data_IF_639022758733
#
_entry.id   IF_639022758733
#
_cell.length_a   1.000
_cell.length_b   1.000
_cell.length_c   1.000
_cell.angle_alpha   90.00
_cell.angle_beta   90.00
_cell.angle_gamma   90.00
#
_symmetry.space_group_name_H-M   'P 1'
#
loop_
_entity.id
_entity.type
_entity.pdbx_description
1 polymer ?
#
# COMPACT_ATOMS: atom_id res chain seq x y z
N UNK A 1 30.18 -8.65 49.75
CA UNK A 1 30.44 -8.04 48.60
C UNK A 1 30.41 -8.65 47.31
N UNK A 2 30.23 -9.74 46.86
CA UNK A 2 30.38 -10.73 45.85
C UNK A 2 28.69 -10.70 45.60
N UNK A 3 27.81 -10.41 46.46
CA UNK A 3 26.08 -10.30 46.09
C UNK A 3 25.84 -9.46 45.34
N UNK A 4 26.64 -8.34 45.46
CA UNK A 4 26.23 -7.08 44.75
C UNK A 4 26.67 -6.94 43.35
N UNK A 5 27.82 -7.06 42.60
CA UNK A 5 28.11 -7.64 41.36
C UNK A 5 27.03 -8.25 40.95
N UNK A 6 26.52 -9.44 41.77
CA UNK A 6 25.53 -10.34 40.79
C UNK A 6 24.10 -9.57 40.38
N UNK A 7 24.01 -9.03 41.16
CA UNK A 7 22.01 -7.73 40.76
C UNK A 7 22.91 -7.06 39.56
N UNK A 8 23.61 -6.34 39.50
CA UNK A 8 24.41 -5.34 38.51
C UNK A 8 24.19 -6.10 37.24
N UNK A 9 24.93 -7.14 37.02
CA UNK A 9 25.04 -8.11 35.55
C UNK A 9 23.86 -8.61 35.30
N UNK A 10 22.43 -9.25 36.28
CA UNK A 10 21.00 -9.36 35.64
C UNK A 10 20.88 -8.05 35.43
N UNK A 11 20.62 -7.07 35.74
CA UNK A 11 19.95 -5.83 35.49
C UNK A 11 20.23 -5.31 33.90
N UNK A 12 21.99 -5.66 34.00
CA UNK A 12 22.02 -5.54 32.66
C UNK A 12 22.08 -6.39 31.55
N UNK A 13 22.16 -7.32 31.86
CA UNK A 13 21.51 -8.20 30.82
C UNK A 13 19.93 -8.10 30.60
N UNK A 14 18.98 -7.72 31.47
CA UNK A 14 17.74 -7.74 31.21
C UNK A 14 17.49 -6.19 30.23
N UNK A 15 18.14 -5.51 30.49
CA UNK A 15 18.20 -3.63 29.77
C UNK A 15 18.35 -4.19 27.82
N UNK A 16 19.54 -5.06 27.66
CA UNK A 16 20.01 -5.99 26.33
C UNK A 16 18.94 -6.81 25.74
N UNK A 17 18.32 -7.24 26.22
CA UNK A 17 17.03 -8.42 25.75
C UNK A 17 15.91 -7.30 25.22
N UNK A 18 15.60 -5.91 26.00
CA UNK A 18 14.20 -5.72 25.45
C UNK A 18 14.37 -5.04 23.91
N UNK A 19 15.64 -4.54 23.77
CA UNK A 19 15.63 -3.90 22.46
C UNK A 19 15.91 -4.72 21.05
N UNK A 20 16.39 -5.90 21.66
CA UNK A 20 16.32 -6.88 20.31
C UNK A 20 14.96 -7.54 19.90
N UNK A 21 13.86 -7.09 20.46
CA UNK A 21 12.22 -7.69 19.98
C UNK A 21 11.65 -6.42 19.40
N UNK A 22 12.49 -5.20 19.31
CA UNK A 22 11.89 -4.03 18.30
C UNK A 22 12.34 -4.17 17.05
N UNK A 23 13.22 -4.91 16.29
CA UNK A 23 13.45 -4.74 14.79
C UNK A 23 12.96 -5.80 13.99
N UNK A 24 12.05 -6.65 14.66
CA UNK A 24 11.64 -7.60 13.66
C UNK A 24 10.15 -6.99 13.02
N UNK A 25 10.24 -5.50 12.92
CA UNK A 25 8.96 -4.93 11.68
C UNK A 25 10.02 -4.66 10.83
N UNK A 26 8.93 -5.42 9.64
CA UNK A 26 9.36 -5.11 8.16
C UNK A 26 10.99 -5.54 7.74
N UNK A 27 10.30 -7.05 7.06
CA UNK A 27 11.15 -7.64 6.47
C UNK A 27 11.27 -7.41 5.36
N UNK A 28 11.15 -6.20 4.49
CA UNK A 28 11.27 -5.79 3.31
C UNK A 28 11.76 -4.58 3.43
N UNK A 29 12.06 -3.64 1.84
CA UNK A 29 12.55 -2.40 1.90
C UNK A 29 11.40 -2.17 0.68
N UNK A 30 10.61 -0.44 1.79
CA UNK A 30 10.02 -0.01 1.41
C UNK A 30 10.31 0.90 0.19
N UNK A 31 9.05 0.67 -0.70
CA UNK A 31 9.21 1.11 -2.13
C UNK A 31 8.46 3.00 -2.26
N UNK A 32 9.04 3.80 -2.41
CA UNK A 32 8.40 5.42 -2.57
C UNK A 32 7.39 5.13 -3.91
N UNK A 33 6.38 5.25 -3.84
CA UNK A 33 4.91 4.99 -4.90
C UNK A 33 4.98 6.34 -5.04
N UNK A 34 4.90 7.46 -4.09
CA UNK A 34 4.43 8.78 -4.70
C UNK A 34 4.58 9.21 -6.14
N UNK A 35 2.98 10.14 -6.27
CA UNK A 35 2.78 10.65 -7.91
C UNK A 35 1.69 10.31 -8.20
N UNK A 36 2.21 10.48 -9.64
CA UNK A 36 0.80 10.41 -10.68
C UNK A 36 1.07 9.33 -11.70
N UNK A 37 0.46 8.42 -11.50
CA UNK A 37 0.15 7.03 -12.76
C UNK A 37 -0.38 7.15 -13.51
N UNK A 38 -0.17 6.66 -14.90
CA UNK A 38 -0.84 6.66 -15.89
C UNK A 38 -1.44 4.88 -16.57
N UNK A 39 -2.34 4.39 -15.86
CA UNK A 39 -2.27 3.19 -16.73
C UNK A 39 -2.31 2.92 -17.84
N UNK A 40 -1.56 2.24 -18.12
CA UNK A 40 -0.50 1.71 -20.09
C UNK A 40 -1.81 0.91 -20.28
N UNK A 41 -1.90 -0.43 -19.84
CA UNK A 41 -2.63 -1.84 -20.33
C UNK A 41 -3.44 -2.07 -18.49
N UNK A 42 -4.18 -3.29 -18.90
CA UNK A 42 -5.00 -4.44 -17.95
C UNK A 42 -4.95 -5.30 -18.96
N UNK A 43 -4.94 -6.09 -17.76
CA UNK A 43 -6.33 -7.42 -18.88
C UNK A 43 -7.20 -8.08 -18.15
N UNK A 44 -8.45 -7.96 -19.00
CA UNK A 44 -9.42 -8.72 -18.28
C UNK A 44 -9.84 -9.77 -17.71
N UNK A 45 -10.12 -9.58 -16.57
CA UNK A 45 -10.57 -11.19 -15.93
C UNK A 45 -11.79 -12.01 -16.73
N UNK A 46 -12.39 -11.11 -17.64
CA UNK A 46 -13.43 -11.79 -18.45
C UNK A 46 -13.35 -12.55 -19.62
N UNK A 47 -12.64 -13.75 -19.55
CA UNK A 47 -12.01 -15.09 -20.70
C UNK A 47 -12.10 -14.42 -22.27
N UNK A 48 -13.90 -14.14 -22.30
CA UNK A 48 -14.38 -13.42 -23.80
C UNK A 48 -13.49 -12.15 -24.06
N UNK A 49 -13.06 -11.44 -23.62
CA UNK A 49 -12.37 -10.18 -24.00
C UNK A 49 -10.92 -10.70 -23.58
N UNK A 50 -9.60 -11.44 -24.65
CA UNK A 50 -8.65 -11.91 -24.58
C UNK A 50 -7.64 -10.20 -24.50
N UNK A 51 -6.30 -10.64 -24.39
CA UNK A 51 -5.21 -9.89 -24.56
C UNK A 51 -5.36 -8.25 -23.56
N UNK A 52 -4.58 -8.11 -23.66
CA UNK A 52 -4.07 -6.56 -23.38
C UNK A 52 -4.95 -5.54 -23.65
N UNK A 53 -5.72 -5.00 -23.24
CA UNK A 53 -6.70 -4.17 -23.16
C UNK A 53 -5.81 -2.36 -22.67
N UNK A 54 -6.51 -1.12 -23.34
CA UNK A 54 -5.32 0.31 -23.61
C UNK A 54 -6.36 0.77 -23.03
N UNK A 55 -6.67 1.51 -21.12
CA UNK A 55 -7.80 2.64 -21.23
C UNK A 55 -7.13 3.97 -21.44
N UNK A 56 -7.48 4.67 -22.11
CA UNK A 56 -7.60 5.98 -22.41
C UNK A 56 -7.78 6.30 -21.27
N UNK A 57 -6.75 7.52 -21.00
CA UNK A 57 -7.15 8.87 -19.76
C UNK A 57 -6.98 8.38 -18.63
N UNK A 58 -6.86 7.24 -17.88
CA UNK A 58 -6.91 6.68 -16.39
C UNK A 58 -5.48 7.10 -15.79
N UNK A 59 -5.73 7.54 -14.77
CA UNK A 59 -4.63 7.87 -13.65
C UNK A 59 -5.15 7.84 -12.63
N UNK A 60 -3.77 7.45 -11.87
CA UNK A 60 -3.52 7.06 -10.38
C UNK A 60 -2.85 7.81 -9.40
N UNK A 61 -3.32 8.50 -8.76
CA UNK A 61 -2.09 9.81 -7.66
C UNK A 61 -2.14 8.76 -6.59
N UNK A 62 -0.85 8.69 -5.98
CA UNK A 62 -0.67 8.07 -4.90
C UNK A 62 -0.39 9.16 -4.21
N UNK A 63 -0.80 9.74 -2.80
CA UNK A 63 -0.05 10.51 -1.51
C UNK A 63 1.02 9.99 -1.03
N UNK A 64 1.90 10.74 0.20
CA UNK A 64 2.38 10.40 0.62
C UNK A 64 2.02 10.26 2.20
N UNK A 65 0.65 10.80 1.95
CA UNK A 65 -0.09 10.14 3.05
C UNK A 65 -0.71 8.63 3.48
N UNK A 66 -0.44 8.05 2.46
CA UNK A 66 -1.06 6.44 2.24
C UNK A 66 -2.16 6.67 1.50
N UNK A 67 -2.86 7.62 0.49
CA UNK A 67 -3.90 7.79 -0.09
C UNK A 67 -3.78 7.50 -1.33
N UNK A 68 -4.40 7.07 -2.45
CA UNK A 68 -4.89 7.03 -3.21
C UNK A 68 -6.18 7.68 -4.09
N UNK A 69 -6.21 7.96 -5.36
CA UNK A 69 -7.47 8.20 -5.96
C UNK A 69 -6.86 8.06 -7.47
N UNK A 70 -8.32 7.62 -7.52
CA UNK A 70 -8.35 6.79 -9.34
C UNK A 70 -8.97 7.75 -9.88
N UNK A 71 -8.39 8.54 -11.30
CA UNK A 71 -9.64 9.35 -11.78
C UNK A 71 -9.24 8.97 -13.75
N UNK A 72 -10.02 9.65 -14.30
CA UNK A 72 -10.21 9.86 -15.83
C UNK A 72 -10.27 10.70 -16.54
N UNK A 73 -9.93 11.54 -17.43
CA UNK A 73 -9.74 12.70 -17.96
C UNK A 73 -10.93 12.69 -19.21
N UNK A 74 -11.60 12.95 -18.94
CA UNK A 74 -12.76 13.39 -19.90
C UNK A 74 -12.66 14.73 -21.02
N UNK A 75 -12.08 14.18 -22.16
CA UNK A 75 -11.51 15.54 -22.99
C UNK A 75 -12.73 16.68 -23.29
N UNK A 76 -12.44 17.74 -23.06
CA UNK A 76 -13.08 19.34 -22.88
C UNK A 76 -14.05 19.29 -21.88
N UNK A 77 -14.01 18.26 -20.73
CA UNK A 77 -15.16 18.53 -19.45
C UNK A 77 -14.24 17.90 -17.85
N UNK A 78 -13.06 18.01 -17.73
CA UNK A 78 -11.91 17.61 -17.12
C UNK A 78 -12.20 16.13 -16.16
N UNK A 79 -11.34 15.91 -14.98
CA UNK A 79 -11.63 14.92 -14.64
C UNK A 79 -12.60 14.54 -13.77
N UNK A 80 -12.74 13.15 -13.92
CA UNK A 80 -13.87 12.73 -12.74
C UNK A 80 -12.71 11.61 -12.12
N UNK A 81 -12.84 11.95 -10.68
CA UNK A 81 -12.56 10.95 -9.66
C UNK A 81 -13.57 9.75 -9.60
N UNK A 82 -13.19 8.38 -9.92
CA UNK A 82 -13.90 7.13 -10.23
C UNK A 82 -13.74 6.14 -8.85
N UNK A 83 -12.24 6.25 -8.07
CA UNK A 83 -12.36 5.77 -6.89
C UNK A 83 -11.06 6.46 -5.87
N UNK A 84 -11.23 5.86 -4.52
CA UNK A 84 -10.22 6.19 -3.76
C UNK A 84 -10.45 5.53 -2.78
N UNK A 85 -9.27 5.73 -1.47
CA UNK A 85 -8.91 4.80 -0.45
C UNK A 85 -7.51 4.92 0.19
N UNK A 86 -7.47 4.18 0.92
CA UNK A 86 -6.07 4.21 1.15
C UNK A 86 -4.82 2.88 0.63
N UNK A 87 -3.54 3.23 0.69
CA UNK A 87 -2.67 1.79 0.30
C UNK A 87 -1.71 1.63 1.07
N UNK A 88 -1.13 0.51 1.29
CA UNK A 88 -0.16 0.38 2.26
C UNK A 88 1.06 -0.60 0.81
N UNK A 89 2.23 -0.59 1.30
CA UNK A 89 3.28 -1.97 0.89
C UNK A 89 3.11 -3.42 2.02
N UNK A 90 2.04 -4.05 2.07
CA UNK A 90 1.96 -5.62 2.30
C UNK A 90 3.55 -6.43 2.38
N UNK A 91 4.33 -6.48 1.02
CA UNK A 91 5.48 -7.42 0.96
C UNK A 91 6.20 -6.48 -0.27
N UNK A 92 7.49 -6.82 -0.63
CA UNK A 92 8.55 -6.79 -1.00
C UNK A 92 7.71 -6.45 -2.79
N UNK A 93 6.82 -6.89 -2.91
CA UNK A 93 6.28 -6.37 -4.28
C UNK A 93 4.75 -7.11 -4.57
N UNK A 94 4.09 -5.91 -3.15
CA UNK A 94 2.44 -6.70 -3.39
C UNK A 94 2.41 -4.92 -2.50
N UNK A 95 0.94 -4.55 -2.66
CA UNK A 95 0.54 -3.32 -2.08
C UNK A 95 -1.07 -3.77 -1.48
N UNK A 96 -1.53 -3.15 -0.99
CA UNK A 96 -3.10 -3.53 -0.90
C UNK A 96 -3.81 -2.37 -0.50
N UNK A 97 -4.71 -1.74 -1.32
CA UNK A 97 -5.64 -0.87 -1.57
C UNK A 97 -6.77 -1.10 -0.50
N UNK A 98 -7.23 -0.07 0.14
CA UNK A 98 -8.21 -0.73 0.77
C UNK A 98 -9.32 0.62 0.14
N UNK A 99 -10.57 0.00 -0.44
CA UNK A 99 -11.59 1.16 -0.82
C UNK A 99 -12.22 1.69 -0.20
N UNK A 100 -12.31 2.99 -0.17
CA UNK A 100 -13.24 3.89 0.37
C UNK A 100 -14.53 4.32 -0.34
N UNK A 101 -14.48 4.83 -2.04
CA UNK A 101 -14.99 4.99 -2.77
C UNK A 101 -14.63 4.27 -4.22
N UNK A 102 -15.79 3.87 -5.00
CA UNK A 102 -15.55 3.34 -6.74
C UNK A 102 -17.07 3.71 -7.07
N UNK A 103 -16.97 4.33 -8.06
CA UNK A 103 -18.49 5.08 -8.47
C UNK A 103 -19.19 3.78 -9.69
N UNK A 104 -17.94 2.84 -10.32
CA UNK A 104 -17.76 1.86 -11.22
C UNK A 104 -18.37 0.59 -10.82
N UNK A 105 -17.99 0.33 -9.54
CA UNK A 105 -18.20 -0.95 -8.98
C UNK A 105 -18.40 -0.94 -6.81
N UNK A 106 -19.25 -0.32 -6.71
CA UNK A 106 -20.20 0.25 -5.80
C UNK A 106 -19.73 -0.66 -4.80
N UNK A 107 -19.98 -1.85 -5.12
CA UNK A 107 -19.74 -3.04 -3.97
C UNK A 107 -17.80 -3.60 -3.31
N UNK A 108 -17.25 -3.10 -4.29
CA UNK A 108 -15.44 -3.21 -3.94
C UNK A 108 -14.97 -2.29 -2.52
N UNK A 109 -16.15 -1.03 -2.17
CA UNK A 109 -16.29 -0.22 -0.92
C UNK A 109 -15.70 -1.04 0.13
N UNK A 110 -14.65 -0.99 0.70
CA UNK A 110 -14.83 -1.38 2.08
C UNK A 110 -14.08 -3.02 2.30
N UNK A 111 -13.46 -3.33 0.62
CA UNK A 111 -13.11 -4.34 0.01
C UNK A 111 -11.42 -3.78 0.15
N UNK A 112 -10.31 -4.96 0.19
CA UNK A 112 -9.23 -4.88 0.20
C UNK A 112 -8.46 -5.37 -1.05
N UNK A 113 -7.99 -4.64 -1.83
CA UNK A 113 -7.32 -5.52 -2.85
C UNK A 113 -5.75 -5.23 -2.96
N UNK A 114 -5.32 -6.88 -3.48
CA UNK A 114 -4.03 -6.91 -3.12
C UNK A 114 -3.36 -6.51 -4.70
N UNK A 115 -2.32 -5.61 -4.88
CA UNK A 115 -1.84 -5.31 -6.41
C UNK A 115 -0.39 -6.43 -6.12
#
# INVERSE_FOLDING_TARGET
MKRRYLFILTAVCMLFGSRAMAQVESGFASANLNGIWQMCFYVSGNPEIPGELKPSNSFKILSDDGKFTNMVMIPNRGAIIIGSGTYKQTAPNAFTEHVEKNLHLPQLVGVDNVL
#
